data_IF_055944350182
#
_entry.id   IF_055944350182
#
_cell.length_a   1.000
_cell.length_b   1.000
_cell.length_c   1.000
_cell.angle_alpha   90.00
_cell.angle_beta   90.00
_cell.angle_gamma   90.00
#
_symmetry.space_group_name_H-M   'P 1'
#
loop_
_entity.id
_entity.type
_entity.pdbx_description
1 polymer ?
#
# COMPACT_ATOMS: atom_id res chain seq x y z
N UNK A 1 -22.92 -0.83 -28.63
CA UNK A 1 -21.27 -1.03 -28.46
C UNK A 1 -21.47 -1.93 -27.16
N UNK A 2 -19.97 -2.83 -27.84
CA UNK A 2 -20.28 -3.99 -26.55
C UNK A 2 -19.69 -3.89 -25.32
N UNK A 3 -20.27 -3.64 -24.32
CA UNK A 3 -18.79 -3.06 -23.10
C UNK A 3 -17.70 -4.25 -23.16
N UNK A 4 -16.64 -3.47 -23.64
CA UNK A 4 -15.34 -4.20 -23.48
C UNK A 4 -15.26 -5.04 -21.54
N UNK A 5 -16.37 -5.38 -21.09
CA UNK A 5 -16.26 -6.38 -19.80
C UNK A 5 -13.79 -6.36 -19.55
N UNK A 6 -13.75 -5.55 -18.45
CA UNK A 6 -12.48 -5.90 -18.06
C UNK A 6 -12.39 -7.30 -17.51
N UNK A 7 -11.51 -8.03 -18.29
CA UNK A 7 -11.48 -9.34 -18.07
C UNK A 7 -10.09 -9.70 -17.41
N UNK A 8 -9.85 -9.31 -16.38
CA UNK A 8 -8.47 -9.88 -15.74
C UNK A 8 -7.46 -10.46 -16.30
N UNK A 9 -8.64 -12.01 -16.56
CA UNK A 9 -7.76 -13.37 -16.87
C UNK A 9 -6.91 -13.17 -18.11
N UNK A 10 -7.55 -12.87 -18.71
CA UNK A 10 -6.79 -12.19 -20.18
C UNK A 10 -5.94 -10.75 -20.58
N UNK A 11 -5.35 -10.44 -19.50
CA UNK A 11 -4.71 -9.46 -19.26
C UNK A 11 -3.26 -9.58 -19.00
N UNK A 12 -1.84 -8.98 -19.11
CA UNK A 12 -0.64 -9.74 -18.86
C UNK A 12 -0.04 -9.76 -17.84
N UNK A 13 0.71 -10.78 -17.22
CA UNK A 13 1.16 -10.73 -15.96
C UNK A 13 1.40 -9.02 -15.20
N UNK A 14 1.95 -8.54 -15.66
CA UNK A 14 2.58 -7.19 -14.93
C UNK A 14 1.17 -6.35 -14.56
N UNK A 15 0.28 -6.21 -15.83
CA UNK A 15 -1.00 -5.74 -15.23
C UNK A 15 -1.82 -6.52 -14.35
N UNK A 16 -1.94 -7.49 -14.21
CA UNK A 16 -2.40 -8.53 -13.01
C UNK A 16 -1.73 -7.90 -11.59
N UNK A 17 -0.41 -7.85 -11.50
CA UNK A 17 0.48 -7.65 -10.67
C UNK A 17 -0.03 -5.75 -9.73
N UNK A 18 0.08 -5.04 -11.09
CA UNK A 18 0.00 -3.80 -10.68
C UNK A 18 -1.51 -2.99 -10.33
N UNK A 19 -2.83 -4.29 -11.01
CA UNK A 19 -4.11 -4.34 -10.30
C UNK A 19 -4.02 -4.46 -9.01
N UNK A 20 -3.26 -5.64 -8.69
CA UNK A 20 -3.32 -6.38 -7.49
C UNK A 20 -2.53 -5.33 -6.13
N UNK A 21 -1.82 -4.82 -7.02
CA UNK A 21 -1.06 -3.62 -5.70
C UNK A 21 -1.92 -2.46 -5.82
N UNK A 22 -2.71 -1.82 -6.73
CA UNK A 22 -3.84 -1.14 -6.39
C UNK A 22 -5.10 -1.25 -5.25
N UNK A 23 -5.56 -2.53 -5.65
CA UNK A 23 -6.43 -3.14 -4.47
C UNK A 23 -5.55 -3.10 -3.24
N UNK A 24 -4.40 -3.87 -3.68
CA UNK A 24 -3.96 -3.74 -1.79
C UNK A 24 -3.37 -2.28 -1.00
N UNK A 25 -3.57 -1.69 -2.11
CA UNK A 25 -3.23 -0.12 -1.49
C UNK A 25 -4.52 0.32 -1.21
N UNK A 26 -5.57 0.49 -1.82
CA UNK A 26 -7.05 0.85 -1.24
C UNK A 26 -7.35 0.29 0.12
N UNK A 27 -7.28 -1.10 0.29
CA UNK A 27 -7.37 -1.70 1.48
C UNK A 27 -6.49 -1.28 2.35
N UNK A 28 -5.20 -1.15 2.46
CA UNK A 28 -4.29 -0.22 3.77
C UNK A 28 -5.05 0.97 3.89
N UNK A 29 -5.13 1.59 2.75
CA UNK A 29 -5.81 3.24 3.09
C UNK A 29 -7.33 3.46 4.18
N UNK A 30 -7.89 2.47 3.29
CA UNK A 30 -9.01 2.24 4.00
C UNK A 30 -8.91 1.23 5.69
N UNK A 31 -7.86 0.44 5.83
CA UNK A 31 -7.81 -0.06 6.94
C UNK A 31 -7.38 1.23 8.25
N UNK A 32 -6.27 2.42 7.82
CA UNK A 32 -5.61 3.50 8.64
C UNK A 32 -7.13 3.83 8.87
N UNK A 33 -7.67 4.63 7.72
CA UNK A 33 -9.19 5.34 7.98
C UNK A 33 -10.04 4.84 9.01
N UNK A 34 -10.20 3.12 9.24
CA UNK A 34 -11.60 2.52 9.81
C UNK A 34 -10.63 2.73 11.06
N UNK A 35 -9.21 2.58 11.73
CA UNK A 35 -8.23 2.61 12.70
C UNK A 35 -9.12 3.78 13.37
N UNK A 36 -8.62 5.17 12.69
CA UNK A 36 -8.85 6.25 12.86
C UNK A 36 -10.06 6.97 13.26
N UNK A 37 -11.28 6.46 12.97
CA UNK A 37 -12.30 6.49 12.53
C UNK A 37 -13.08 5.83 14.21
N UNK A 38 -12.49 4.45 14.24
CA UNK A 38 -13.09 3.96 15.76
C UNK A 38 -12.19 4.69 16.60
N UNK A 39 -10.75 5.14 16.47
CA UNK A 39 -10.09 5.64 17.60
C UNK A 39 -10.76 7.28 18.09
N UNK A 40 -11.55 7.99 17.37
CA UNK A 40 -12.32 8.69 17.32
C UNK A 40 -13.51 8.64 18.02
N UNK A 41 -14.23 7.67 17.90
CA UNK A 41 -15.09 7.04 18.40
C UNK A 41 -15.59 6.49 19.39
N UNK A 42 -14.37 5.46 20.07
CA UNK A 42 -14.50 5.20 21.20
C UNK A 42 -13.65 5.03 21.94
N UNK A 43 -12.56 6.51 22.18
CA UNK A 43 -11.98 6.75 23.07
C UNK A 43 -12.61 8.26 23.67
N UNK A 44 -12.00 8.38 24.94
CA UNK A 44 -12.79 9.19 25.85
C UNK A 44 -11.44 10.53 25.90
N UNK A 45 -11.74 10.82 24.24
CA UNK A 45 -10.69 11.53 24.50
C UNK A 45 -11.50 13.38 24.17
N UNK A 46 -10.65 14.01 24.31
CA UNK A 46 -11.01 15.40 24.64
C UNK A 46 -10.68 15.69 22.98
N UNK A 47 -11.71 15.96 22.79
CA UNK A 47 -11.87 16.28 21.20
C UNK A 47 -10.86 17.45 20.42
N UNK A 48 -10.34 18.34 21.55
CA UNK A 48 -9.01 18.89 21.82
C UNK A 48 -8.04 18.49 21.21
N UNK A 49 -7.49 17.11 21.75
CA UNK A 49 -6.43 16.26 21.63
C UNK A 49 -6.20 15.29 20.11
N UNK A 50 -7.73 14.84 19.87
CA UNK A 50 -7.38 13.52 19.10
C UNK A 50 -6.65 14.56 17.73
N UNK A 51 -5.56 14.10 17.10
CA UNK A 51 -4.94 14.49 16.27
C UNK A 51 -4.96 13.29 15.34
N UNK A 52 -5.74 13.78 14.29
CA UNK A 52 -6.20 12.63 13.03
C UNK A 52 -4.77 12.29 12.19
N UNK A 53 -3.68 12.92 12.18
CA UNK A 53 -2.38 12.54 11.69
C UNK A 53 -1.91 11.50 12.82
N UNK A 54 -2.04 11.59 14.21
CA UNK A 54 -1.24 10.66 14.91
C UNK A 54 -1.60 9.27 14.81
N UNK A 55 -2.92 9.53 14.50
CA UNK A 55 -3.50 7.65 14.36
C UNK A 55 -3.92 6.82 13.00
N UNK A 56 -3.06 7.85 12.11
CA UNK A 56 -2.59 7.75 10.19
C UNK A 56 -3.81 7.95 10.09
N UNK A 57 -4.54 8.68 10.17
CA UNK A 57 -5.82 9.11 9.13
C UNK A 57 -5.08 9.75 7.74
N UNK A 58 -4.25 10.41 8.11
CA UNK A 58 -3.59 10.82 6.44
C UNK A 58 -3.08 10.14 5.88
N UNK A 59 -1.93 8.95 6.25
CA UNK A 59 -1.87 7.89 5.93
C UNK A 59 -3.05 7.09 5.11
N UNK A 60 -3.94 7.14 5.45
CA UNK A 60 -5.70 6.15 5.15
C UNK A 60 -6.13 6.89 3.69
N UNK A 61 -5.93 8.25 4.08
CA UNK A 61 -6.54 9.35 2.90
C UNK A 61 -5.71 9.05 1.88
N UNK A 62 -3.84 9.13 2.08
CA UNK A 62 -3.34 8.74 1.25
C UNK A 62 -2.98 7.54 0.20
N UNK A 63 -3.62 6.75 1.07
CA UNK A 63 -2.65 5.22 0.73
C UNK A 63 -4.43 4.74 0.17
N UNK A 64 -5.39 5.39 0.27
CA UNK A 64 -6.89 4.86 -0.54
C UNK A 64 -6.51 5.81 -2.30
N UNK A 65 -6.57 7.10 -2.22
CA UNK A 65 -6.43 7.82 -3.16
C UNK A 65 -5.08 7.54 -4.19
N UNK A 66 -3.92 7.02 -3.59
CA UNK A 66 -3.08 6.46 -4.29
C UNK A 66 -3.55 5.06 -4.96
N UNK A 67 -3.70 4.26 -3.87
CA UNK A 67 -4.46 2.90 -4.47
C UNK A 67 -5.07 2.90 -5.58
N UNK A 68 -6.48 3.89 -5.72
CA UNK A 68 -7.06 4.32 -6.80
C UNK A 68 -6.14 4.46 -7.90
N UNK A 69 -5.11 5.27 -7.75
CA UNK A 69 -4.55 5.92 -9.50
C UNK A 69 -3.96 4.87 -9.49
N UNK A 70 -2.96 3.61 -8.92
CA UNK A 70 -2.51 2.73 -9.31
C UNK A 70 -3.79 1.61 -10.24
N UNK A 71 -4.83 1.93 -9.39
CA UNK A 71 -5.60 0.88 -9.99
C UNK A 71 -6.26 1.08 -10.88
N UNK A 72 -6.19 3.06 -11.27
CA UNK A 72 -6.59 3.31 -12.74
C UNK A 72 -5.58 3.32 -13.94
N UNK A 73 -4.42 3.10 -13.19
CA UNK A 73 -3.28 2.96 -13.97
C UNK A 73 -2.97 1.48 -15.01
N UNK A 74 -3.29 0.43 -13.95
CA UNK A 74 -3.47 -0.93 -14.42
C UNK A 74 -4.93 -1.35 -15.24
N UNK A 75 -5.39 -0.37 -15.55
CA UNK A 75 -6.50 -0.25 -17.22
C UNK A 75 -5.93 0.02 -18.26
N UNK A 76 -4.71 0.72 -18.48
CA UNK A 76 -4.10 0.88 -19.13
C UNK A 76 -3.41 -0.07 -20.10
N UNK A 77 -2.39 0.34 -20.65
CA UNK A 77 -1.87 -0.89 -21.22
C UNK A 77 -0.05 -0.33 -20.63
N UNK A 78 0.19 -1.28 -19.00
CA UNK A 78 1.15 -1.01 -18.57
C UNK A 78 2.46 -0.88 -19.35
N UNK A 79 2.63 -1.58 -20.24
CA UNK A 79 4.19 -1.97 -21.11
C UNK A 79 4.33 -1.03 -21.93
N UNK A 80 3.17 -0.22 -22.39
CA UNK A 80 3.30 1.30 -23.41
C UNK A 80 3.97 2.14 -22.11
N UNK A 81 3.30 2.39 -21.21
CA UNK A 81 3.43 3.61 -20.07
C UNK A 81 4.20 2.97 -18.96
N UNK A 82 5.51 2.04 -19.06
CA UNK A 82 6.65 2.10 -18.40
C UNK A 82 6.84 3.06 -17.34
N UNK A 83 7.22 3.90 -17.46
CA UNK A 83 7.84 5.10 -16.93
C UNK A 83 6.44 5.78 -15.77
N UNK A 84 5.51 5.86 -16.51
CA UNK A 84 4.21 6.32 -15.35
C UNK A 84 4.19 5.26 -14.36
N UNK A 85 3.79 4.20 -14.88
CA UNK A 85 3.60 2.39 -13.70
C UNK A 85 4.68 2.94 -12.89
N UNK A 86 6.15 3.15 -12.95
CA UNK A 86 7.22 3.45 -12.15
C UNK A 86 6.83 4.35 -11.23
N UNK A 87 6.62 5.48 -11.40
CA UNK A 87 6.19 6.59 -10.62
C UNK A 87 5.32 6.31 -9.97
N UNK A 88 3.95 5.62 -10.32
CA UNK A 88 3.12 5.49 -9.32
C UNK A 88 3.38 4.37 -8.56
N UNK A 89 4.10 3.28 -8.54
CA UNK A 89 4.88 2.45 -7.87
C UNK A 89 5.93 3.27 -6.91
N UNK A 90 6.55 4.15 -6.97
CA UNK A 90 7.25 4.74 -6.22
C UNK A 90 7.26 4.82 -4.69
N UNK A 91 5.93 5.29 -4.11
CA UNK A 91 5.64 5.46 -3.01
C UNK A 91 5.78 4.15 -2.12
N UNK A 92 5.05 3.10 -3.04
CA UNK A 92 4.96 1.73 -2.17
C UNK A 92 6.02 1.12 -2.19
N UNK A 93 7.49 1.38 -3.23
CA UNK A 93 8.69 0.67 -2.62
C UNK A 93 8.97 1.32 -1.52
N UNK A 94 9.41 2.48 -1.89
CA UNK A 94 9.80 3.37 -0.70
C UNK A 94 9.36 3.03 1.09
N UNK A 95 7.90 2.93 1.37
CA UNK A 95 7.15 2.87 1.95
C UNK A 95 7.45 1.57 2.04
N UNK A 96 7.51 0.26 1.14
CA UNK A 96 8.11 -1.24 1.48
C UNK A 96 9.13 -1.33 2.28
N UNK A 97 10.49 -0.49 1.68
CA UNK A 97 11.58 -0.59 2.05
C UNK A 97 12.06 -0.25 3.27
N UNK A 98 11.08 0.92 3.83
CA UNK A 98 10.86 1.87 5.01
C UNK A 98 10.99 0.53 6.07
N UNK A 99 9.38 -0.10 5.91
CA UNK A 99 8.87 -1.37 6.53
C UNK A 99 9.87 -2.30 6.62
N UNK A 100 10.14 -2.77 6.00
CA UNK A 100 10.66 -4.35 5.64
C UNK A 100 12.23 -3.58 6.80
N UNK A 101 12.86 -2.67 6.71
CA UNK A 101 13.92 -1.92 7.70
C UNK A 101 13.22 -2.18 9.48
N UNK A 102 12.17 -1.22 9.65
CA UNK A 102 11.69 -1.15 10.57
C UNK A 102 11.19 -2.60 11.25
N UNK A 103 10.60 -3.73 10.45
CA UNK A 103 10.69 -5.12 10.74
C UNK A 103 11.97 -5.73 11.00
N UNK A 104 13.49 -5.24 10.62
CA UNK A 104 14.50 -5.94 11.04
C UNK A 104 14.79 -5.19 12.52
N UNK A 105 14.49 -4.04 12.49
CA UNK A 105 14.83 -3.34 14.41
C UNK A 105 13.82 -3.93 15.25
N UNK A 106 12.21 -4.25 14.73
CA UNK A 106 11.53 -4.62 15.51
C UNK A 106 12.49 -6.43 15.98
N UNK A 107 12.53 -7.27 15.23
CA UNK A 107 12.85 -8.21 14.97
C UNK A 107 14.31 -8.32 16.29
N UNK A 108 14.94 -7.41 16.09
CA UNK A 108 16.25 -7.59 17.22
C UNK A 108 15.75 -7.28 18.60
N UNK A 109 14.63 -6.30 18.42
CA UNK A 109 13.78 -5.72 20.48
C UNK A 109 13.10 -7.68 20.14
N UNK A 110 12.35 -8.10 19.44
CA UNK A 110 11.98 -9.33 19.89
C UNK A 110 13.01 -10.28 20.67
N UNK A 111 14.01 -10.65 19.72
CA UNK A 111 15.16 -11.34 20.41
C UNK A 111 16.04 -10.81 21.71
N UNK A 112 15.69 -9.60 21.68
CA UNK A 112 16.61 -9.07 23.13
C UNK A 112 15.63 -8.66 24.23
N UNK A 113 14.19 -9.39 23.86
CA UNK A 113 12.95 -9.35 24.97
C UNK A 113 12.43 -8.14 25.43
N UNK A 114 12.85 -7.37 24.53
CA UNK A 114 12.43 -5.55 24.78
C UNK A 114 11.30 -5.36 24.07
N UNK A 115 10.44 -6.48 23.66
CA UNK A 115 9.49 -5.54 22.82
C UNK A 115 7.98 -5.34 23.09
N UNK A 116 7.81 -4.26 22.38
CA UNK A 116 6.39 -3.46 22.78
C UNK A 116 5.24 -3.92 21.70
N UNK A 117 4.24 -4.72 21.71
CA UNK A 117 3.42 -4.65 20.35
C UNK A 117 2.86 -3.79 20.28
N UNK A 118 2.50 -2.74 19.05
CA UNK A 118 1.88 -1.43 18.88
C UNK A 118 0.51 -1.85 17.64
N UNK A 119 -0.13 -1.32 17.33
CA UNK A 119 -1.31 -1.50 16.76
C UNK A 119 -0.28 -1.04 15.13
N UNK A 120 0.38 -0.18 15.28
CA UNK A 120 0.79 0.31 13.89
C UNK A 120 1.70 -1.04 13.17
N UNK A 121 1.79 -1.58 13.59
CA UNK A 121 2.61 -2.98 13.47
C UNK A 121 2.06 -3.84 12.09
N UNK A 122 0.84 -3.98 12.24
CA UNK A 122 0.19 -4.36 11.26
C UNK A 122 0.27 -3.54 10.06
N UNK A 123 0.12 -2.19 9.92
CA UNK A 123 0.01 -1.62 8.57
C UNK A 123 1.96 -1.40 8.15
N UNK A 124 2.62 -1.58 9.25
CA UNK A 124 4.03 -1.75 8.70
C UNK A 124 3.91 -3.10 8.16
N UNK A 125 3.61 -4.15 8.27
CA UNK A 125 3.53 -5.67 7.99
C UNK A 125 3.29 -5.26 6.21
N UNK A 126 1.89 -4.83 5.91
CA UNK A 126 0.88 -4.34 5.17
C UNK A 126 1.63 -4.09 4.34
N UNK A 127 2.59 -3.04 4.60
CA UNK A 127 3.59 -2.33 2.89
C UNK A 127 5.06 -3.23 3.26
N UNK A 128 5.44 -3.91 3.92
CA UNK A 128 6.50 -4.80 3.41
C UNK A 128 6.46 -5.63 2.92
N UNK A 129 4.96 -6.28 2.68
CA UNK A 129 4.36 -6.93 1.37
C UNK A 129 4.23 -6.54 0.37
N UNK A 130 4.05 -5.10 0.42
CA UNK A 130 3.80 -5.18 -1.18
C UNK A 130 5.07 -4.70 -1.54
N UNK A 131 6.43 -4.36 -1.32
CA UNK A 131 7.45 -4.51 -1.66
C UNK A 131 7.76 -5.53 -2.65
N UNK A 132 7.54 -7.14 -2.14
CA UNK A 132 7.97 -7.77 -3.52
C UNK A 132 7.00 -7.65 -4.76
N UNK A 133 5.95 -7.50 -4.78
CA UNK A 133 4.98 -7.47 -5.77
C UNK A 133 5.61 -6.49 -6.87
N UNK A 134 5.74 -5.07 -5.63
CA UNK A 134 6.42 -3.84 -6.34
C UNK A 134 7.57 -4.10 -7.77
N UNK A 135 9.16 -4.94 -7.18
CA UNK A 135 9.56 -5.21 -7.68
C UNK A 135 10.10 -6.34 -8.57
N UNK A 136 9.00 -6.94 -8.44
CA UNK A 136 8.39 -7.73 -9.83
C UNK A 136 7.66 -7.09 -10.52
N UNK A 137 7.00 -6.15 -10.37
CA UNK A 137 6.74 -5.42 -11.87
C UNK A 137 8.22 -4.20 -12.40
N UNK A 138 8.67 -3.96 -11.82
CA UNK A 138 10.15 -3.54 -12.37
C UNK A 138 10.67 -4.34 -12.57
N UNK A 139 11.17 -5.46 -12.27
CA UNK A 139 11.90 -6.57 -13.01
C UNK A 139 11.06 -6.99 -14.22
N UNK A 140 9.67 -6.91 -14.55
CA UNK A 140 8.77 -7.65 -15.80
C UNK A 140 8.93 -6.21 -17.14
N UNK A 141 8.91 -5.02 -16.15
CA UNK A 141 8.72 -3.72 -17.22
C UNK A 141 10.06 -3.83 -17.79
N UNK A 142 11.32 -4.11 -16.91
CA UNK A 142 12.96 -4.04 -17.70
C UNK A 142 12.82 -5.10 -18.78
N UNK A 143 12.38 -6.12 -18.20
CA UNK A 143 12.62 -7.53 -19.46
C UNK A 143 12.13 -7.77 -20.22
N UNK A 144 10.69 -6.53 -20.50
CA UNK A 144 10.01 -6.25 -21.93
C UNK A 144 10.84 -5.07 -22.61
N UNK A 145 11.44 -4.60 -22.45
CA UNK A 145 12.50 -3.54 -23.13
C UNK A 145 13.50 -4.30 -24.22
#
# INVERSE_FOLDING_TARGET
MGSMMFNLSKRPKVQKLVFLIGVAQILIGMSYLAHAYYVKFTWPYDVALYDWDDVGGNDGVFWTFWGILVLLYSFLQVEKFRLPTIFVLLPSLLWGILSALILGSIALEIFSGRFEPNIFWFFILLHAALLLPCILVLVFLWKSS
#
